data_IF_923250052201
#
_entry.id   IF_923250052201
#
_cell.length_a   1.000
_cell.length_b   1.000
_cell.length_c   1.000
_cell.angle_alpha   90.00
_cell.angle_beta   90.00
_cell.angle_gamma   90.00
#
_symmetry.space_group_name_H-M   'P 1'
#
loop_
_entity.id
_entity.type
_entity.pdbx_description
1 polymer ?
#
# COMPACT_ATOMS: atom_id res chain seq x y z
N UNK A 1 18.05 -27.05 -13.57
CA UNK A 1 16.95 -26.83 -14.18
C UNK A 1 15.98 -26.75 -12.74
N UNK A 2 15.25 -25.74 -12.62
CA UNK A 2 14.27 -26.13 -11.56
C UNK A 2 13.05 -26.71 -12.00
N UNK A 3 12.39 -27.61 -10.67
CA UNK A 3 11.70 -28.57 -11.73
C UNK A 3 10.52 -27.46 -11.85
N UNK A 4 9.74 -27.92 -13.03
CA UNK A 4 8.65 -26.77 -13.99
C UNK A 4 7.45 -26.31 -12.43
N UNK A 5 6.82 -27.54 -11.81
CA UNK A 5 6.25 -26.82 -10.63
C UNK A 5 6.85 -25.86 -9.70
N UNK A 6 7.67 -25.73 -9.38
CA UNK A 6 8.38 -24.55 -8.45
C UNK A 6 7.69 -23.37 -9.32
N UNK A 7 8.15 -23.22 -10.85
CA UNK A 7 7.96 -22.05 -11.96
C UNK A 7 6.64 -21.67 -11.53
N UNK A 8 5.72 -22.56 -12.03
CA UNK A 8 4.45 -22.41 -11.26
C UNK A 8 3.86 -21.50 -10.55
N UNK A 9 4.07 -22.56 -9.12
CA UNK A 9 3.39 -21.78 -8.04
C UNK A 9 4.37 -20.66 -7.76
N UNK A 10 5.67 -20.45 -8.32
CA UNK A 10 5.99 -18.62 -7.99
C UNK A 10 5.15 -17.29 -8.77
N UNK A 11 5.16 -18.21 -10.03
CA UNK A 11 4.54 -17.34 -10.84
C UNK A 11 3.14 -17.62 -10.55
N UNK A 12 2.46 -18.03 -9.80
CA UNK A 12 0.79 -18.22 -9.21
C UNK A 12 1.35 -17.03 -8.11
N UNK A 13 2.26 -17.28 -7.12
CA UNK A 13 2.48 -16.34 -5.69
C UNK A 13 2.24 -14.84 -6.31
N UNK A 14 3.47 -14.63 -7.19
CA UNK A 14 3.60 -13.51 -7.22
C UNK A 14 2.45 -12.96 -7.86
N UNK A 15 1.58 -13.40 -9.16
CA UNK A 15 0.32 -13.23 -9.42
C UNK A 15 -0.41 -12.52 -8.41
N UNK A 16 -0.80 -13.44 -7.36
CA UNK A 16 -1.48 -13.14 -6.12
C UNK A 16 -1.19 -11.95 -5.40
N UNK A 17 0.15 -11.95 -5.55
CA UNK A 17 0.71 -10.61 -4.31
C UNK A 17 0.58 -9.20 -5.36
N UNK A 18 0.63 -9.20 -6.56
CA UNK A 18 0.42 -8.04 -7.61
C UNK A 18 -1.19 -7.70 -7.42
N UNK A 19 -1.96 -8.93 -7.65
CA UNK A 19 -3.07 -8.72 -7.47
C UNK A 19 -4.15 -8.26 -6.44
N UNK A 20 -3.39 -8.42 -5.52
CA UNK A 20 -4.17 -7.84 -3.75
C UNK A 20 -3.41 -6.53 -4.14
N UNK A 21 -1.74 -6.31 -4.53
CA UNK A 21 -1.20 -4.98 -4.32
C UNK A 21 -2.75 -3.90 -5.18
N UNK A 22 -2.86 -4.41 -6.17
CA UNK A 22 -3.91 -3.02 -7.09
C UNK A 22 -5.34 -3.24 -6.29
N UNK A 23 -5.65 -4.48 -5.90
CA UNK A 23 -6.86 -4.29 -5.17
C UNK A 23 -7.06 -3.37 -4.38
N UNK A 24 -6.09 -3.27 -3.13
CA UNK A 24 -5.75 -2.09 -2.53
C UNK A 24 -6.08 -1.14 -3.22
N UNK A 25 -5.41 -0.48 -3.81
CA UNK A 25 -4.98 0.66 -4.38
C UNK A 25 -6.98 1.12 -4.80
N UNK A 26 -7.32 0.28 -5.71
CA UNK A 26 -8.51 0.74 -5.91
C UNK A 26 -9.68 0.84 -5.09
N UNK A 27 -9.65 0.03 -3.65
CA UNK A 27 -10.14 0.00 -2.93
C UNK A 27 -10.16 1.18 -2.12
N UNK A 28 -8.77 2.04 -1.93
CA UNK A 28 -8.48 3.16 -1.47
C UNK A 28 -8.99 4.15 -2.22
N UNK A 29 -9.09 4.24 -3.36
CA UNK A 29 -9.29 5.25 -4.63
C UNK A 29 -11.05 5.46 -4.43
N UNK A 30 -11.50 4.36 -4.03
CA UNK A 30 -13.18 3.94 -4.08
C UNK A 30 -13.33 4.73 -2.80
N UNK A 31 -12.66 4.80 -1.26
CA UNK A 31 -12.91 5.25 -0.33
C UNK A 31 -12.61 6.75 0.23
N UNK A 32 -11.29 7.14 -1.35
CA UNK A 32 -11.51 8.21 -0.82
C UNK A 32 -12.67 9.11 -1.36
N UNK A 33 -13.26 8.55 -3.14
CA UNK A 33 -13.83 9.03 -3.80
C UNK A 33 -15.62 9.61 -3.34
N UNK A 34 -15.66 8.47 -2.36
CA UNK A 34 -16.87 7.99 -1.42
C UNK A 34 -17.11 8.91 -0.27
N UNK A 35 -15.83 9.47 0.27
CA UNK A 35 -15.93 10.25 1.50
C UNK A 35 -15.24 11.83 0.68
N UNK A 36 -14.85 11.98 -0.12
CA UNK A 36 -14.26 13.62 0.14
C UNK A 36 -14.72 14.17 -0.98
N UNK A 37 -15.01 15.80 -1.01
CA UNK A 37 -15.73 16.18 -2.25
C UNK A 37 -14.62 15.88 -3.41
N UNK A 38 -15.33 16.29 -4.61
CA UNK A 38 -14.73 16.20 -6.32
C UNK A 38 -12.91 17.00 -5.93
N UNK A 39 -12.93 17.90 -5.49
CA UNK A 39 -12.03 19.21 -5.46
C UNK A 39 -10.93 18.66 -4.64
N UNK A 40 -10.99 17.87 -3.43
CA UNK A 40 -10.54 17.53 -2.32
C UNK A 40 -9.75 16.02 -2.37
N UNK A 41 -10.51 14.97 -3.57
CA UNK A 41 -9.99 13.72 -3.97
C UNK A 41 -8.56 13.60 -4.79
N UNK A 42 -8.64 15.16 -5.61
CA UNK A 42 -7.22 15.33 -6.22
C UNK A 42 -5.93 15.85 -5.48
N UNK A 43 -6.36 16.14 -4.37
CA UNK A 43 -5.07 16.92 -4.04
C UNK A 43 -4.72 15.85 -3.07
N UNK A 44 -5.82 14.99 -2.13
CA UNK A 44 -5.05 13.76 -1.12
C UNK A 44 -4.51 12.92 -2.01
N UNK A 45 -4.71 12.39 -3.34
CA UNK A 45 -4.19 11.61 -4.06
C UNK A 45 -2.62 11.74 -4.67
N UNK A 46 -3.18 12.94 -5.01
CA UNK A 46 -2.00 14.14 -5.56
C UNK A 46 -0.53 13.70 -3.83
N UNK A 47 -1.15 14.00 -3.08
CA UNK A 47 0.17 14.24 -1.72
C UNK A 47 -0.08 12.55 -1.47
N UNK A 48 -0.82 11.49 -1.54
CA UNK A 48 -0.59 9.72 -1.41
C UNK A 48 0.41 9.52 -2.23
N UNK A 49 0.73 9.72 -3.45
CA UNK A 49 1.33 9.94 -4.77
C UNK A 49 2.87 10.17 -4.18
N UNK A 50 2.95 11.65 -3.37
CA UNK A 50 4.38 11.94 -3.27
C UNK A 50 4.77 11.24 -2.05
N UNK A 51 3.76 10.56 -1.13
CA UNK A 51 4.85 10.06 -0.16
C UNK A 51 4.74 8.18 -0.27
N UNK A 52 3.55 8.06 -1.60
CA UNK A 52 4.68 6.61 -2.07
C UNK A 52 5.95 6.46 -2.53
N UNK A 53 5.96 7.70 -3.65
CA UNK A 53 7.35 7.61 -4.33
C UNK A 53 8.29 8.32 -3.32
N UNK A 54 8.20 8.78 -2.33
CA UNK A 54 9.03 9.14 -0.83
C UNK A 54 9.28 7.80 -0.64
N UNK A 55 8.23 6.76 0.06
CA UNK A 55 8.41 5.40 0.49
C UNK A 55 9.35 4.56 -0.40
N UNK A 56 8.87 4.64 -1.48
CA UNK A 56 9.31 3.57 -2.71
C UNK A 56 11.20 4.08 -2.43
N UNK A 57 11.68 5.03 -2.64
CA UNK A 57 13.58 6.34 -2.33
C UNK A 57 13.48 5.07 -1.27
N UNK A 58 12.88 5.31 -0.30
CA UNK A 58 13.66 5.20 0.65
C UNK A 58 13.57 3.76 1.42
N UNK A 59 12.76 2.85 0.43
CA UNK A 59 12.53 1.46 1.00
C UNK A 59 13.98 0.52 0.37
N UNK A 60 14.92 0.50 -0.63
CA UNK A 60 16.10 0.54 -1.05
C UNK A 60 16.99 0.77 -0.20
N UNK A 61 17.78 1.63 -0.04
CA UNK A 61 18.99 1.27 0.85
C UNK A 61 18.61 0.74 2.30
N UNK A 62 17.05 0.92 2.90
CA UNK A 62 16.62 0.38 4.38
C UNK A 62 17.03 -1.07 4.04
N UNK A 63 16.43 -1.99 2.70
CA UNK A 63 16.43 -3.41 2.60
C UNK A 63 18.23 -3.61 2.41
N UNK A 64 18.66 -2.59 1.68
CA UNK A 64 20.14 -2.61 1.97
C UNK A 64 21.34 -2.81 3.33
N UNK A 65 20.57 -1.61 4.29
CA UNK A 65 21.28 -1.61 5.24
C UNK A 65 20.34 -3.15 6.87
N UNK A 66 19.32 -3.16 6.29
CA UNK A 66 18.86 -4.09 7.18
C UNK A 66 19.49 -5.91 6.85
N UNK A 67 19.60 -6.06 5.67
CA UNK A 67 20.47 -7.13 4.80
C UNK A 67 21.95 -7.06 5.30
N UNK A 68 22.75 -5.73 5.36
CA UNK A 68 23.76 -5.43 6.14
C UNK A 68 24.20 -6.27 7.78
N UNK A 69 22.85 -5.34 8.36
CA UNK A 69 22.77 -5.68 9.69
C UNK A 69 22.67 -7.49 9.91
N UNK A 70 21.70 -8.07 9.50
CA UNK A 70 20.98 -9.18 9.86
C UNK A 70 21.36 -10.72 9.20
N UNK A 71 22.15 -10.12 7.77
CA UNK A 71 22.22 -11.05 6.96
C UNK A 71 21.03 -11.82 6.21
N UNK A 72 19.88 -11.89 6.71
CA UNK A 72 18.66 -11.72 6.70
C UNK A 72 17.46 -11.03 5.66
N UNK A 73 16.53 -11.53 4.56
CA UNK A 73 15.92 -10.89 4.01
C UNK A 73 14.29 -10.74 4.47
N UNK A 74 14.01 -12.32 5.82
CA UNK A 74 12.86 -12.39 6.16
C UNK A 74 12.13 -10.75 7.26
N UNK A 75 13.10 -10.57 7.89
CA UNK A 75 12.87 -9.29 8.61
C UNK A 75 11.93 -8.46 7.76
N UNK A 76 12.99 -7.63 6.81
CA UNK A 76 12.11 -6.72 5.42
C UNK A 76 11.05 -7.10 5.35
N UNK A 77 10.67 -8.58 4.66
CA UNK A 77 9.45 -8.72 4.41
C UNK A 77 8.55 -8.65 5.35
N UNK A 78 8.65 -9.09 6.59
CA UNK A 78 7.87 -9.14 7.32
C UNK A 78 7.09 -7.76 8.28
N UNK A 79 8.26 -6.56 7.70
CA UNK A 79 8.02 -5.33 8.38
C UNK A 79 7.54 -4.42 7.42
N UNK A 80 7.58 -4.95 6.02
CA UNK A 80 7.11 -4.50 4.95
C UNK A 80 5.29 -5.33 4.70
N UNK A 81 5.40 -6.17 4.88
CA UNK A 81 3.86 -7.15 5.07
C UNK A 81 3.21 -6.59 6.45
N UNK A 82 3.41 -6.35 7.42
CA UNK A 82 2.80 -5.81 8.72
C UNK A 82 2.69 -4.45 8.36
N UNK A 83 3.36 -3.25 7.80
CA UNK A 83 2.67 -1.63 7.50
C UNK A 83 1.34 -1.87 6.61
N UNK A 84 0.81 -3.23 5.42
CA UNK A 84 -0.66 -3.38 5.37
C UNK A 84 -1.74 -3.72 6.52
N UNK A 85 -0.92 -4.31 7.31
CA UNK A 85 -2.19 -4.52 8.48
C UNK A 85 -2.23 -3.44 9.69
N UNK A 86 -1.23 -2.36 9.42
CA UNK A 86 -0.87 -1.34 10.21
C UNK A 86 -2.25 -0.39 9.32
N UNK A 87 -1.83 -0.20 8.24
CA UNK A 87 -2.63 0.93 7.53
C UNK A 87 -3.86 0.61 6.90
N UNK A 88 -4.54 -0.86 6.93
CA UNK A 88 -5.77 -1.14 7.43
C UNK A 88 -6.83 -0.96 8.77
N UNK A 89 -5.71 -1.02 9.71
CA UNK A 89 -5.86 -0.78 10.90
C UNK A 89 -6.11 0.96 11.51
N UNK A 90 -5.24 1.49 10.57
CA UNK A 90 -5.63 3.26 10.43
C UNK A 90 -6.97 3.52 9.84
N UNK A 91 -6.57 2.81 8.30
CA UNK A 91 -8.05 3.31 7.72
C UNK A 91 -9.38 2.98 8.54
N UNK A 92 -9.37 2.06 9.17
CA UNK A 92 -10.50 1.50 10.14
C UNK A 92 -11.07 2.25 11.12
N UNK A 93 -9.77 3.08 11.88
CA UNK A 93 -9.80 4.18 13.04
C UNK A 93 -10.07 5.23 12.32
N UNK A 94 -9.97 5.37 11.15
CA UNK A 94 -10.24 7.61 10.70
C UNK A 94 -11.60 6.90 10.01
N UNK A 95 -11.86 6.18 9.86
CA UNK A 95 -13.18 6.06 8.93
C UNK A 95 -14.07 4.66 9.37
N UNK A 96 -14.40 5.00 10.94
CA UNK A 96 -15.30 3.99 11.36
C UNK A 96 -17.15 4.03 10.61
N UNK A 97 -17.12 5.12 10.08
CA UNK A 97 -18.40 4.77 9.70
C UNK A 97 -18.43 5.69 8.34
N UNK A 98 -18.62 5.39 7.18
CA UNK A 98 -18.69 5.88 5.78
C UNK A 98 -19.75 7.30 5.77
N UNK A 99 -19.18 8.11 6.34
CA UNK A 99 -20.20 9.39 6.08
C UNK A 99 -19.33 10.43 5.50
N UNK A 100 -20.04 10.83 4.44
CA UNK A 100 -19.30 12.41 3.54
C UNK A 100 -18.89 12.45 4.18
N UNK A 101 -17.18 13.46 4.48
CA UNK A 101 -17.08 14.51 5.14
C UNK A 101 -17.26 15.61 4.57
N UNK A 102 -17.91 16.45 5.41
CA UNK A 102 -18.51 17.83 4.88
C UNK A 102 -17.31 18.63 4.62
N UNK A 103 -17.18 18.66 3.77
CA UNK A 103 -15.55 19.25 2.72
C UNK A 103 -16.31 21.01 2.32
N UNK A 104 -16.75 21.93 3.30
CA UNK A 104 -17.24 23.09 2.62
C UNK A 104 -16.63 23.38 1.20
N UNK A 105 -17.65 23.50 0.38
CA UNK A 105 -17.86 23.85 -1.20
C UNK A 105 -17.28 25.30 -1.40
N UNK A 106 -16.28 25.92 -1.81
CA UNK A 106 -15.49 27.22 -2.39
C UNK A 106 -16.90 27.53 -3.41
N UNK A 107 -17.84 28.53 -3.08
CA UNK A 107 -18.39 28.99 -4.06
C UNK A 107 -18.35 29.39 -5.12
#
# INVERSE_FOLDING_TARGET
MLPACIVWLVVALIGLSTAAQQGWLACLFTLLSDLLACHAVATVAGFGGVAAAMSGMLIAPLTGFVLQAIGSRMPVFLMVGAAYILALAVVYRLVPRLQPARVEQPA
#
